data_IF_080714521674
#
_entry.id   IF_080714521674
#
_cell.length_a   1.000
_cell.length_b   1.000
_cell.length_c   1.000
_cell.angle_alpha   90.00
_cell.angle_beta   90.00
_cell.angle_gamma   90.00
#
_symmetry.space_group_name_H-M   'P 1'
#
loop_
_entity.id
_entity.type
_entity.pdbx_description
1 polymer ?
#
# COMPACT_ATOMS: atom_id res chain seq x y z
N UNK A 1 -0.78 21.09 39.91
CA UNK A 1 -1.75 22.44 40.86
C UNK A 1 -1.52 20.56 42.29
N UNK A 2 -2.34 19.87 42.15
CA UNK A 2 -2.32 19.26 43.72
C UNK A 2 -1.14 18.14 43.93
N UNK A 3 -0.28 17.86 43.07
CA UNK A 3 1.33 17.13 43.49
C UNK A 3 1.96 18.54 44.80
N UNK A 4 1.53 19.25 44.48
CA UNK A 4 2.89 20.03 44.57
C UNK A 4 1.95 20.88 46.14
N UNK A 5 0.74 21.18 45.99
CA UNK A 5 -0.28 21.23 47.13
C UNK A 5 -0.19 20.28 48.03
N UNK A 6 -0.06 19.18 47.47
CA UNK A 6 0.23 17.22 48.67
C UNK A 6 1.50 17.55 49.19
N UNK A 7 3.02 17.69 48.83
CA UNK A 7 3.94 18.19 48.99
C UNK A 7 3.73 19.39 50.09
N UNK A 8 3.36 20.71 49.91
CA UNK A 8 3.36 21.55 50.72
C UNK A 8 2.56 21.04 52.50
N UNK A 9 0.98 20.40 51.83
CA UNK A 9 0.73 19.71 53.24
C UNK A 9 1.19 18.80 53.67
N UNK A 10 1.90 18.05 53.32
CA UNK A 10 2.80 16.74 54.00
C UNK A 10 3.77 17.52 55.18
N UNK A 11 5.00 18.63 54.42
CA UNK A 11 5.72 19.18 55.19
C UNK A 11 5.51 19.97 56.61
N UNK A 12 4.24 20.13 56.56
CA UNK A 12 3.43 20.71 57.36
C UNK A 12 2.89 19.82 58.77
N UNK A 13 2.02 18.73 57.92
CA UNK A 13 1.80 17.82 58.88
C UNK A 13 2.19 17.11 59.48
N UNK A 14 3.54 16.21 59.01
CA UNK A 14 4.45 15.42 59.32
C UNK A 14 5.23 15.94 61.20
N UNK A 15 6.02 16.89 60.93
CA UNK A 15 6.13 17.69 62.20
C UNK A 15 4.91 17.90 63.41
N UNK A 16 4.00 17.81 62.37
CA UNK A 16 3.19 18.10 63.88
C UNK A 16 2.24 17.18 64.47
N UNK A 17 2.15 15.45 63.73
CA UNK A 17 2.05 14.98 64.55
C UNK A 17 3.72 14.34 65.50
N UNK A 18 4.28 14.49 65.26
CA UNK A 18 5.73 14.01 65.79
C UNK A 18 5.80 15.43 67.12
N UNK A 19 4.49 15.78 67.27
CA UNK A 19 4.77 16.91 68.41
C UNK A 19 5.78 18.08 68.30
N UNK A 20 6.29 18.21 66.79
CA UNK A 20 7.40 19.42 66.85
C UNK A 20 6.13 20.39 66.28
N UNK A 21 6.35 21.95 66.28
CA UNK A 21 6.46 22.63 65.92
C UNK A 21 7.20 22.99 64.24
N UNK A 22 6.18 22.71 63.28
CA UNK A 22 6.46 22.96 61.92
C UNK A 22 7.58 24.36 61.36
N UNK A 23 7.76 25.05 62.60
CA UNK A 23 8.80 26.35 62.45
C UNK A 23 8.86 26.74 63.37
N UNK A 24 9.84 26.00 64.18
CA UNK A 24 10.51 26.72 65.60
C UNK A 24 11.27 28.01 65.14
N UNK A 25 10.93 29.00 66.29
CA UNK A 25 11.63 29.98 66.50
C UNK A 25 12.83 30.17 66.10
N UNK A 26 13.42 31.19 65.08
CA UNK A 26 14.73 31.35 64.31
C UNK A 26 16.16 31.34 64.64
N UNK A 27 15.98 30.74 66.25
CA UNK A 27 17.14 30.84 67.21
C UNK A 27 17.19 29.67 67.85
N UNK A 28 18.36 29.18 66.40
CA UNK A 28 19.09 27.59 66.83
C UNK A 28 19.14 27.10 65.27
N UNK A 29 20.39 25.85 65.47
CA UNK A 29 21.04 25.02 64.76
C UNK A 29 19.54 24.63 63.81
N UNK A 30 18.73 24.13 64.21
CA UNK A 30 17.43 23.85 63.46
C UNK A 30 16.96 24.36 61.96
N UNK A 31 16.80 25.55 61.62
CA UNK A 31 16.46 26.26 60.84
C UNK A 31 16.92 25.78 59.54
N UNK A 32 18.18 25.48 59.23
CA UNK A 32 18.73 24.64 58.32
C UNK A 32 17.89 23.48 57.94
N UNK A 33 17.34 22.73 58.71
CA UNK A 33 16.63 21.53 58.49
C UNK A 33 15.24 21.49 58.35
N UNK A 34 14.59 22.52 58.62
CA UNK A 34 13.07 22.83 58.42
C UNK A 34 13.33 23.61 56.80
N UNK A 35 14.11 24.45 56.24
CA UNK A 35 14.06 25.30 55.12
C UNK A 35 14.68 23.76 54.69
N UNK A 36 15.59 22.90 54.44
CA UNK A 36 15.91 21.56 53.87
C UNK A 36 14.28 21.11 53.58
N UNK A 37 13.85 21.02 54.26
CA UNK A 37 12.90 19.22 54.34
C UNK A 37 11.72 20.47 53.56
N UNK A 38 11.15 21.61 54.01
CA UNK A 38 10.14 22.60 53.04
C UNK A 38 10.51 22.44 51.67
N UNK A 39 11.76 22.06 51.01
CA UNK A 39 11.96 21.99 49.74
C UNK A 39 12.34 20.92 48.84
N UNK A 40 12.74 20.44 49.76
CA UNK A 40 13.85 18.95 49.10
C UNK A 40 12.53 17.93 49.17
N UNK A 41 11.46 17.38 50.39
CA UNK A 41 10.00 17.33 50.40
C UNK A 41 9.17 17.03 49.62
N UNK A 42 8.74 18.90 48.91
CA UNK A 42 7.95 18.92 47.65
C UNK A 42 8.49 18.58 46.47
N UNK A 43 9.63 19.11 46.50
CA UNK A 43 10.83 18.86 45.11
C UNK A 43 11.09 17.10 45.08
N UNK A 44 11.01 16.47 45.90
CA UNK A 44 11.16 14.85 45.61
C UNK A 44 9.61 14.13 45.63
N UNK A 45 8.62 14.74 46.05
CA UNK A 45 7.13 14.16 45.61
C UNK A 45 6.97 14.72 44.59
N UNK A 46 6.91 15.69 44.24
CA UNK A 46 6.98 16.62 42.82
C UNK A 46 7.59 15.38 41.44
N UNK A 47 9.00 15.07 41.91
CA UNK A 47 9.85 14.45 40.84
C UNK A 47 9.24 13.07 40.76
N UNK A 48 8.69 12.54 42.10
CA UNK A 48 8.46 11.11 42.31
C UNK A 48 6.54 10.87 41.37
N UNK A 49 6.38 12.10 41.42
CA UNK A 49 4.56 12.53 40.84
C UNK A 49 5.02 12.57 39.10
N UNK A 50 5.97 12.86 38.59
CA UNK A 50 6.47 13.12 37.49
C UNK A 50 6.78 12.01 36.46
N UNK A 51 7.35 11.25 37.58
CA UNK A 51 8.25 9.53 37.13
C UNK A 51 6.59 9.01 37.05
N UNK A 52 5.90 8.61 38.11
CA UNK A 52 4.90 8.00 37.65
C UNK A 52 3.70 7.98 36.89
N UNK A 53 3.62 9.46 36.52
CA UNK A 53 3.18 10.10 35.03
C UNK A 53 3.69 10.22 34.01
N UNK A 54 4.99 9.67 34.37
CA UNK A 54 6.00 9.42 33.09
C UNK A 54 5.88 7.76 32.61
N UNK A 55 6.13 6.87 33.78
CA UNK A 55 5.64 5.52 33.91
C UNK A 55 4.28 5.16 33.12
N UNK A 56 3.35 6.00 34.08
CA UNK A 56 1.61 6.31 33.51
C UNK A 56 1.88 6.00 31.95
N UNK A 57 2.26 7.10 31.40
CA UNK A 57 2.32 7.50 29.57
C UNK A 57 2.99 6.11 29.55
N UNK A 58 4.11 5.97 29.56
CA UNK A 58 4.71 4.96 28.44
C UNK A 58 4.08 3.40 29.48
N UNK A 59 3.17 3.23 30.32
CA UNK A 59 2.47 1.89 30.27
C UNK A 59 1.29 2.18 29.31
N UNK A 60 0.66 3.24 29.28
CA UNK A 60 -0.39 3.58 28.12
C UNK A 60 -0.27 3.54 26.87
N UNK A 61 1.23 4.23 26.20
CA UNK A 61 1.47 3.86 25.07
C UNK A 61 2.38 2.49 24.76
N UNK A 62 3.09 2.00 25.52
CA UNK A 62 2.79 0.37 25.40
C UNK A 62 1.92 -0.39 25.55
N UNK A 63 0.81 -0.09 26.45
CA UNK A 63 -0.63 -0.76 26.25
C UNK A 63 -1.51 -0.70 24.97
N UNK A 64 -1.24 0.78 24.18
CA UNK A 64 -1.75 1.36 22.82
C UNK A 64 -0.91 0.83 22.03
N UNK A 65 0.21 0.71 21.96
CA UNK A 65 1.00 -0.50 20.85
C UNK A 65 0.83 -1.75 20.58
N UNK A 66 0.99 -2.01 22.35
CA UNK A 66 0.28 -3.84 22.39
C UNK A 66 -1.26 -3.75 21.71
N UNK A 67 -2.30 -2.75 21.93
CA UNK A 67 -3.27 -3.26 21.69
C UNK A 67 -3.59 -2.78 19.84
N UNK A 68 -2.88 -1.69 19.31
CA UNK A 68 -2.44 -1.50 18.00
C UNK A 68 -1.82 -2.70 17.00
N UNK A 69 -0.94 -3.63 17.78
CA UNK A 69 -0.27 -5.11 17.11
C UNK A 69 -1.30 -5.96 17.05
N UNK A 70 -2.39 -5.90 18.82
CA UNK A 70 -3.25 -6.98 18.63
C UNK A 70 -4.71 -6.99 17.53
N UNK A 71 -4.78 -5.41 17.43
CA UNK A 71 -5.61 -4.97 16.54
C UNK A 71 -5.17 -5.21 15.05
N UNK A 72 -3.84 -4.86 14.49
CA UNK A 72 -3.19 -5.31 13.30
C UNK A 72 -3.44 -6.90 13.32
N UNK A 73 -3.16 -7.39 14.10
CA UNK A 73 -3.13 -9.02 14.04
C UNK A 73 -4.68 -9.63 14.16
N UNK A 74 -5.44 -8.93 14.52
CA UNK A 74 -7.24 -9.33 14.60
C UNK A 74 -7.55 -8.54 13.21
N UNK A 75 -7.21 -7.81 12.50
CA UNK A 75 -7.83 -7.12 11.37
C UNK A 75 -6.86 -7.82 9.79
N UNK A 76 -5.48 -8.41 10.28
CA UNK A 76 -4.98 -8.88 8.72
C UNK A 76 -5.52 -10.21 8.81
N UNK A 77 -5.59 -10.37 7.05
CA UNK A 77 -6.21 -10.91 6.47
C UNK A 77 -4.72 -12.10 6.04
N UNK A 78 -3.86 -11.86 6.63
CA UNK A 78 -2.22 -12.75 6.32
C UNK A 78 -2.15 -13.46 7.58
N UNK A 79 -1.43 -14.68 7.28
CA UNK A 79 -0.69 -15.07 8.50
C UNK A 79 0.84 -14.60 8.51
N UNK A 80 0.67 -14.04 9.51
CA UNK A 80 2.07 -13.64 9.66
C UNK A 80 2.86 -14.55 11.12
N UNK A 81 4.47 -14.55 10.52
CA UNK A 81 5.49 -15.60 11.11
C UNK A 81 6.29 -15.18 11.41
N UNK A 82 7.59 -15.50 12.03
CA UNK A 82 8.79 -15.48 12.84
C UNK A 82 9.50 -16.65 13.03
N UNK A 83 10.58 -16.94 12.53
CA UNK A 83 11.47 -17.73 13.13
C UNK A 83 12.56 -17.34 13.92
N UNK A 84 13.13 -17.99 14.80
CA UNK A 84 14.38 -17.84 15.11
C UNK A 84 15.95 -18.68 14.67
N UNK A 85 16.93 -18.11 15.00
CA UNK A 85 18.12 -18.62 13.97
C UNK A 85 18.70 -20.26 13.53
N UNK A 86 17.38 -21.12 15.08
CA UNK A 86 17.12 -22.45 14.36
C UNK A 86 15.83 -23.04 13.72
N UNK A 87 15.52 -21.97 13.25
CA UNK A 87 14.59 -22.49 12.43
C UNK A 87 13.02 -22.73 13.02
N UNK A 88 12.86 -22.53 13.92
CA UNK A 88 11.79 -22.50 14.84
C UNK A 88 11.04 -21.43 15.24
N UNK A 89 9.52 -21.62 15.17
CA UNK A 89 8.58 -20.45 15.26
C UNK A 89 8.48 -19.81 16.60
N UNK A 90 9.01 -18.34 16.48
CA UNK A 90 9.31 -17.76 17.56
C UNK A 90 8.25 -16.81 17.60
N UNK A 91 7.10 -16.68 16.63
CA UNK A 91 5.78 -16.14 16.29
C UNK A 91 5.18 -16.52 15.44
N UNK A 92 3.34 -16.79 15.51
CA UNK A 92 2.66 -16.83 14.52
C UNK A 92 1.35 -16.67 14.56
N UNK A 93 0.24 -15.58 14.16
CA UNK A 93 -0.66 -14.89 14.12
C UNK A 93 -1.80 -16.39 13.87
N UNK A 94 -3.03 -15.78 14.73
CA UNK A 94 -4.22 -16.75 14.75
C UNK A 94 -4.68 -17.17 13.35
N UNK A 95 -4.25 -16.67 12.21
CA UNK A 95 -4.77 -17.23 10.85
C UNK A 95 -3.89 -18.29 10.56
N UNK A 96 -2.80 -18.68 11.29
CA UNK A 96 -2.61 -20.18 10.72
C UNK A 96 -3.12 -21.18 11.00
N UNK A 97 -4.63 -21.12 11.79
CA UNK A 97 -5.31 -21.91 11.98
C UNK A 97 -5.73 -22.26 10.34
N UNK A 98 -6.25 -21.60 9.32
CA UNK A 98 -7.35 -20.99 8.60
C UNK A 98 -5.76 -21.82 7.55
N UNK A 99 -4.62 -21.39 7.44
CA UNK A 99 -3.65 -21.73 6.57
C UNK A 99 -3.08 -22.66 6.29
N UNK A 100 -2.26 -23.89 8.02
CA UNK A 100 -1.78 -24.71 8.03
C UNK A 100 -2.66 -25.37 9.14
N UNK A 101 -3.64 -25.30 9.85
CA UNK A 101 -4.47 -25.64 10.86
C UNK A 101 -3.93 -26.59 12.17
N UNK A 102 -2.86 -25.18 12.20
CA UNK A 102 -2.37 -25.51 13.87
C UNK A 102 -2.49 -24.21 14.53
N UNK A 103 -2.81 -24.00 16.06
CA UNK A 103 -3.15 -23.43 17.08
C UNK A 103 -1.68 -22.87 16.58
N UNK A 104 -1.78 -21.53 16.86
CA UNK A 104 -0.13 -20.35 17.35
C UNK A 104 0.86 -21.23 18.36
N UNK A 105 0.22 -21.46 19.37
CA UNK A 105 0.55 -21.81 20.83
C UNK A 105 1.16 -23.41 20.43
N UNK A 106 1.02 -24.33 19.50
CA UNK A 106 1.45 -25.56 18.77
C UNK A 106 2.14 -25.34 18.07
N UNK A 107 2.22 -23.76 16.96
CA UNK A 107 3.74 -24.24 15.95
C UNK A 107 4.67 -23.11 17.24
N UNK A 108 4.88 -22.37 18.35
CA UNK A 108 5.59 -21.63 18.77
C UNK A 108 6.67 -22.66 19.60
N UNK A 109 7.97 -22.67 18.83
CA UNK A 109 9.38 -23.30 19.55
C UNK A 109 9.39 -24.49 18.58
N UNK A 110 7.99 -25.00 17.61
CA UNK A 110 8.00 -26.32 16.66
C UNK A 110 8.96 -25.79 15.48
N UNK A 111 10.03 -26.75 14.85
CA UNK A 111 10.52 -26.14 13.74
C UNK A 111 10.31 -26.07 12.60
N UNK A 112 10.18 -25.43 11.19
CA UNK A 112 9.35 -25.01 10.16
C UNK A 112 9.05 -26.12 9.65
N UNK A 113 10.25 -27.57 9.43
CA UNK A 113 9.74 -28.87 8.86
C UNK A 113 8.59 -29.09 9.52
N UNK A 114 7.66 -28.62 10.69
CA UNK A 114 6.42 -29.02 11.06
C UNK A 114 5.68 -29.23 10.22
N UNK A 115 5.92 -28.10 8.94
CA UNK A 115 4.95 -27.65 8.06
C UNK A 115 5.22 -27.43 6.95
N UNK A 116 6.34 -27.58 6.33
CA UNK A 116 7.36 -27.95 5.50
C UNK A 116 6.95 -29.12 4.81
N UNK A 117 6.88 -29.57 3.22
CA UNK A 117 7.00 -30.92 3.16
C UNK A 117 8.34 -31.20 2.59
N UNK A 118 9.20 -32.19 3.62
CA UNK A 118 10.78 -32.02 2.84
C UNK A 118 11.59 -32.11 1.82
N UNK A 119 10.56 -32.56 0.84
CA UNK A 119 11.14 -32.74 -0.74
C UNK A 119 11.27 -31.37 -1.52
N UNK A 120 10.34 -30.07 -0.98
CA UNK A 120 10.72 -29.31 -1.06
C UNK A 120 11.21 -28.18 0.05
N UNK A 121 11.43 -28.51 1.11
CA UNK A 121 12.70 -28.33 1.76
C UNK A 121 14.09 -28.79 0.80
N UNK A 122 14.51 -29.57 0.82
CA UNK A 122 15.49 -29.66 0.11
C UNK A 122 15.68 -29.33 -0.85
N UNK A 123 14.63 -28.97 -2.37
CA UNK A 123 14.87 -28.32 -3.06
C UNK A 123 15.33 -26.90 -2.88
N UNK A 124 14.27 -26.26 -1.48
CA UNK A 124 14.93 -24.93 -1.54
C UNK A 124 16.28 -24.54 -0.64
N UNK A 125 16.77 -26.17 -0.34
CA UNK A 125 18.24 -25.51 0.18
C UNK A 125 19.50 -25.94 -1.03
N UNK A 126 18.91 -26.87 -1.67
CA UNK A 126 19.30 -26.59 -3.35
C UNK A 126 20.00 -25.64 -4.43
N UNK A 127 18.44 -24.71 -4.13
CA UNK A 127 18.68 -23.21 -4.49
C UNK A 127 19.39 -22.39 -4.48
N UNK A 128 19.45 -22.46 -2.97
CA UNK A 128 20.20 -21.95 -1.45
C UNK A 128 21.63 -21.92 -2.29
N UNK A 129 22.41 -23.02 -2.58
CA UNK A 129 23.67 -23.16 -2.94
C UNK A 129 24.06 -22.83 -3.59
N UNK A 130 23.57 -22.49 -4.30
CA UNK A 130 23.84 -21.73 -5.61
C UNK A 130 24.25 -20.11 -5.55
N UNK A 131 23.44 -19.17 -4.91
CA UNK A 131 24.16 -18.21 -4.25
C UNK A 131 24.61 -17.77 -3.05
N UNK A 132 25.65 -17.42 -2.98
CA UNK A 132 26.33 -16.46 -1.83
C UNK A 132 25.60 -15.66 -1.44
N UNK A 133 24.90 -15.68 -0.07
CA UNK A 133 23.69 -14.81 0.34
C UNK A 133 22.60 -15.25 1.37
N UNK A 134 23.07 -15.34 2.61
CA UNK A 134 22.01 -15.58 3.31
C UNK A 134 21.29 -14.15 4.36
N UNK A 135 21.47 -13.47 2.85
CA UNK A 135 21.41 -11.98 3.53
C UNK A 135 20.28 -11.50 2.64
N UNK A 136 18.99 -12.01 2.07
CA UNK A 136 18.13 -11.24 1.27
C UNK A 136 16.80 -11.41 1.58
N UNK A 137 16.04 -10.20 1.41
CA UNK A 137 14.54 -10.03 1.90
C UNK A 137 13.84 -10.86 0.47
N UNK A 138 12.70 -11.53 0.77
CA UNK A 138 12.01 -12.44 -0.11
C UNK A 138 10.90 -12.17 -0.39
N UNK A 139 10.11 -11.95 -1.30
CA UNK A 139 8.78 -11.48 -1.47
C UNK A 139 8.10 -12.78 -2.74
N UNK A 140 6.67 -12.79 -2.23
CA UNK A 140 5.61 -13.80 -3.07
C UNK A 140 6.46 -15.26 -3.82
N UNK A 141 7.00 -15.82 -2.89
CA UNK A 141 7.74 -17.32 -3.03
C UNK A 141 6.49 -18.28 -2.87
N UNK A 142 6.03 -18.87 -3.86
CA UNK A 142 4.38 -20.10 -3.85
C UNK A 142 5.36 -20.98 -3.40
N UNK A 143 4.89 -21.87 -2.08
CA UNK A 143 5.21 -22.60 -2.07
C UNK A 143 4.18 -23.63 -0.86
N UNK A 144 4.28 -25.29 -1.40
CA UNK A 144 3.01 -26.23 -0.83
C UNK A 144 3.44 -26.44 0.72
N UNK A 145 2.61 -26.11 1.39
CA UNK A 145 2.85 -26.40 3.17
C UNK A 145 1.70 -27.80 3.42
N UNK A 146 2.24 -27.95 4.48
CA UNK A 146 1.60 -29.37 4.62
C UNK A 146 0.37 -28.61 5.90
N UNK A 147 -1.10 -29.40 5.86
CA UNK A 147 -1.92 -28.40 6.56
C UNK A 147 -1.98 -29.73 7.63
N UNK A 148 -2.46 -29.77 8.38
CA UNK A 148 -2.39 -30.51 10.05
C UNK A 148 -3.40 -31.94 9.63
N UNK A 149 -3.84 -31.56 8.53
CA UNK A 149 -5.46 -32.65 8.39
C UNK A 149 -4.33 -33.10 7.26
N UNK A 150 -3.52 -33.47 7.02
CA UNK A 150 -2.42 -34.22 5.84
C UNK A 150 -2.51 -33.98 4.52
N UNK A 151 -3.42 -32.71 4.34
CA UNK A 151 -3.34 -31.99 2.62
C UNK A 151 -2.48 -31.24 2.45
N UNK A 152 -2.18 -31.07 1.07
CA UNK A 152 -1.13 -29.77 0.58
C UNK A 152 -2.02 -28.51 0.57
N UNK A 153 -1.50 -27.55 0.84
CA UNK A 153 -1.71 -26.10 0.87
C UNK A 153 -0.75 -25.31 0.15
N UNK A 154 -0.99 -24.19 -0.74
CA UNK A 154 -0.32 -23.58 -1.21
C UNK A 154 -0.24 -22.14 -0.35
N UNK A 155 1.18 -21.83 -0.57
CA UNK A 155 1.00 -20.50 0.17
C UNK A 155 2.12 -19.99 -0.36
N UNK A 156 1.31 -18.36 -0.36
CA UNK A 156 2.77 -17.13 -1.32
C UNK A 156 3.35 -16.95 0.27
N UNK A 157 4.58 -17.06 0.35
CA UNK A 157 4.99 -16.56 1.42
C UNK A 157 6.09 -15.76 1.34
N UNK A 158 6.32 -14.09 1.84
CA UNK A 158 6.94 -13.49 2.28
C UNK A 158 8.16 -13.35 2.98
N UNK A 159 9.45 -13.06 3.16
CA UNK A 159 10.18 -12.84 4.61
C UNK A 159 11.13 -12.06 4.31
N UNK A 160 11.68 -11.34 5.55
CA UNK A 160 12.69 -10.58 5.68
C UNK A 160 13.97 -11.27 7.10
N UNK A 161 15.09 -11.28 6.74
CA UNK A 161 15.83 -11.38 8.17
C UNK A 161 15.65 -10.31 9.16
N UNK A 162 15.31 -10.65 10.43
CA UNK A 162 15.58 -9.99 11.39
C UNK A 162 16.87 -9.84 12.27
N UNK A 163 17.45 -8.40 12.75
CA UNK A 163 18.69 -8.37 12.99
C UNK A 163 18.74 -7.85 14.24
N UNK A 164 19.51 -8.17 15.12
CA UNK A 164 20.13 -7.57 15.97
C UNK A 164 20.74 -6.18 16.01
N UNK A 165 20.44 -5.49 17.26
CA UNK A 165 21.91 -4.05 17.32
C UNK A 165 23.21 -4.46 16.99
N UNK A 166 23.69 -5.28 16.53
CA UNK A 166 24.90 -5.37 16.34
C UNK A 166 25.28 -5.91 14.64
N UNK A 167 23.86 -5.87 14.10
CA UNK A 167 23.52 -6.67 12.58
C UNK A 167 23.54 -8.13 11.84
N UNK A 168 23.77 -8.49 13.05
CA UNK A 168 23.73 -10.11 13.18
C UNK A 168 22.48 -10.15 13.32
N UNK A 169 22.12 -11.19 11.95
CA UNK A 169 20.91 -12.24 11.66
C UNK A 169 20.35 -12.86 12.91
N UNK A 170 19.31 -12.64 13.22
CA UNK A 170 18.70 -13.15 15.14
C UNK A 170 17.47 -13.97 14.49
N UNK A 171 16.98 -14.24 13.20
CA UNK A 171 15.96 -14.60 12.67
C UNK A 171 15.36 -14.12 11.50
N UNK A 172 13.78 -14.84 11.09
CA UNK A 172 13.19 -13.92 9.78
C UNK A 172 11.92 -13.96 9.96
N UNK A 173 11.22 -13.30 10.01
CA UNK A 173 9.65 -12.79 9.64
C UNK A 173 9.42 -12.37 8.59
N UNK A 174 7.65 -12.63 8.57
CA UNK A 174 7.33 -12.59 7.33
C UNK A 174 5.76 -12.77 6.85
N UNK A 175 5.21 -13.04 5.84
CA UNK A 175 3.56 -13.20 5.67
C UNK A 175 3.54 -14.12 5.15
N UNK A 176 2.03 -15.04 4.67
CA UNK A 176 1.85 -15.94 4.34
C UNK A 176 0.23 -16.09 3.55
N UNK A 177 0.20 -15.89 2.35
CA UNK A 177 -1.69 -16.58 2.07
C UNK A 177 -1.87 -17.29 1.19
N UNK A 178 -2.84 -18.06 1.38
CA UNK A 178 -3.42 -19.15 0.78
C UNK A 178 -3.61 -18.85 -0.18
N UNK A 179 -3.07 -19.57 -1.50
CA UNK A 179 -3.27 -19.09 -3.00
C UNK A 179 -4.08 -20.66 -3.42
N UNK A 180 -4.96 -20.67 -4.27
CA UNK A 180 -5.55 -21.77 -4.84
C UNK A 180 -5.01 -22.50 -5.39
N UNK A 181 -5.49 -23.89 -5.14
CA UNK A 181 -4.86 -25.19 -5.73
C UNK A 181 -4.29 -25.25 -7.01
N UNK A 182 -4.75 -24.18 -7.88
CA UNK A 182 -4.16 -23.97 -9.30
C UNK A 182 -2.41 -23.52 -8.93
N UNK A 183 -2.12 -23.11 -8.59
CA UNK A 183 -0.77 -22.42 -8.45
C UNK A 183 0.33 -22.86 -7.96
N UNK A 184 -0.05 -24.57 -7.52
CA UNK A 184 0.96 -24.79 -6.83
C UNK A 184 2.65 -25.98 -7.35
N UNK A 185 3.50 -25.63 -6.08
CA UNK A 185 4.83 -26.09 -6.58
C UNK A 185 5.13 -27.70 -6.92
N UNK A 186 4.97 -28.33 -8.20
CA UNK A 186 5.13 -29.15 -9.27
C UNK A 186 5.28 -29.61 -10.47
N UNK A 187 5.70 -28.22 -11.27
CA UNK A 187 5.48 -28.37 -12.88
C UNK A 187 5.58 -26.64 -12.95
N UNK A 188 5.88 -26.16 -12.22
CA UNK A 188 5.37 -24.33 -12.72
C UNK A 188 6.23 -23.96 -13.80
N UNK A 189 6.93 -23.91 -13.59
CA UNK A 189 8.41 -23.37 -14.51
C UNK A 189 8.28 -23.58 -16.17
N UNK A 190 7.44 -24.61 -16.41
CA UNK A 190 7.11 -25.11 -17.96
C UNK A 190 5.57 -24.64 -18.25
N UNK A 191 4.87 -25.11 -17.44
CA UNK A 191 3.47 -24.31 -17.63
C UNK A 191 3.34 -23.21 -17.45
N UNK A 192 3.78 -22.31 -16.89
CA UNK A 192 3.18 -20.97 -16.65
C UNK A 192 3.97 -20.23 -17.49
N UNK A 193 5.24 -20.73 -18.06
CA UNK A 193 6.10 -19.96 -19.15
C UNK A 193 5.14 -20.38 -20.65
N UNK A 194 5.10 -21.64 -20.32
CA UNK A 194 4.26 -22.43 -21.77
C UNK A 194 2.56 -21.52 -21.89
N UNK A 195 1.83 -21.20 -20.93
CA UNK A 195 0.76 -20.23 -20.52
C UNK A 195 0.95 -18.90 -21.01
N UNK A 196 1.83 -18.52 -20.60
CA UNK A 196 2.47 -17.03 -20.82
C UNK A 196 2.95 -16.86 -22.48
N UNK A 197 3.67 -17.43 -23.08
CA UNK A 197 4.31 -17.47 -24.14
C UNK A 197 3.30 -17.93 -24.97
N UNK A 198 1.92 -18.69 -24.88
CA UNK A 198 0.71 -19.24 -25.68
C UNK A 198 -0.29 -18.29 -25.76
N UNK A 199 -0.10 -17.28 -24.47
CA UNK A 199 -0.93 -15.69 -24.16
C UNK A 199 -0.19 -14.62 -25.21
N UNK A 200 1.11 -15.08 -24.96
CA UNK A 200 1.88 -13.63 -25.76
C UNK A 200 1.54 -14.21 -27.37
N UNK A 201 1.96 -15.54 -27.82
CA UNK A 201 1.79 -15.59 -29.11
C UNK A 201 0.14 -15.29 -29.59
N UNK A 202 -0.68 -15.90 -28.92
CA UNK A 202 -2.17 -15.70 -29.29
C UNK A 202 -2.85 -14.34 -29.19
N UNK A 203 -2.01 -13.79 -28.68
CA UNK A 203 -2.12 -12.19 -28.41
C UNK A 203 -3.86 -11.78 -27.36
N UNK A 204 -3.86 -12.96 -26.56
CA UNK A 204 -5.38 -13.10 -25.90
C UNK A 204 -5.82 -12.05 -25.15
N UNK A 205 -5.67 -10.42 -25.27
CA UNK A 205 -5.98 -10.16 -24.32
C UNK A 205 -7.23 -8.41 -25.13
N UNK A 206 -7.45 -8.17 -24.54
CA UNK A 206 -8.15 -6.36 -24.99
C UNK A 206 -7.81 -5.12 -24.07
N UNK A 207 -8.00 -4.02 -24.11
CA UNK A 207 -8.20 -3.15 -24.23
C UNK A 207 -9.28 -2.60 -23.74
N UNK A 208 -9.36 -2.39 -21.98
CA UNK A 208 -10.70 -1.52 -21.88
C UNK A 208 -10.44 -0.09 -21.34
N UNK A 209 -11.21 1.10 -21.56
CA UNK A 209 -10.66 2.01 -20.92
C UNK A 209 -11.63 2.53 -20.04
N UNK A 210 -11.46 3.34 -19.28
CA UNK A 210 -11.94 3.70 -17.66
C UNK A 210 -11.86 5.21 -17.89
N UNK A 211 -13.15 5.76 -17.53
CA UNK A 211 -13.33 7.25 -17.28
C UNK A 211 -12.38 7.71 -16.29
N UNK A 212 -11.31 9.01 -16.82
CA UNK A 212 -11.46 9.87 -15.57
C UNK A 212 -11.53 11.03 -15.94
N UNK A 213 -12.87 11.95 -14.60
CA UNK A 213 -13.80 12.75 -14.61
C UNK A 213 -12.88 13.85 -13.93
N UNK A 214 -13.42 15.56 -14.08
CA UNK A 214 -13.21 16.48 -13.88
C UNK A 214 -14.15 16.73 -12.49
N UNK A 215 -14.22 16.52 -11.51
CA UNK A 215 -14.88 16.34 -10.69
C UNK A 215 -15.92 17.54 -9.97
N UNK A 216 -15.33 19.05 -10.38
CA UNK A 216 -16.33 19.92 -10.50
C UNK A 216 -16.77 20.33 -11.90
N UNK A 217 -16.90 19.38 -13.07
CA UNK A 217 -17.54 19.71 -14.02
C UNK A 217 -18.25 18.59 -14.56
N UNK A 218 -17.89 17.63 -13.70
CA UNK A 218 -18.62 16.05 -14.40
C UNK A 218 -17.74 15.56 -15.58
N UNK A 219 -17.31 16.30 -16.61
CA UNK A 219 -16.90 16.27 -17.69
C UNK A 219 -15.29 14.41 -17.83
N UNK A 220 -15.95 14.04 -18.77
CA UNK A 220 -14.12 13.33 -19.05
C UNK A 220 -13.62 14.03 -19.33
N UNK A 221 -12.11 13.97 -19.12
CA UNK A 221 -11.08 14.40 -19.11
C UNK A 221 -10.13 13.68 -19.96
N UNK A 222 -10.10 12.36 -19.70
CA UNK A 222 -8.60 11.24 -19.80
C UNK A 222 -9.76 10.04 -19.72
N UNK A 223 -8.80 8.99 -19.89
CA UNK A 223 -9.07 7.81 -19.89
C UNK A 223 -7.78 6.56 -19.67
N UNK A 224 -8.22 5.74 -18.55
CA UNK A 224 -6.83 5.10 -18.32
C UNK A 224 -6.99 3.67 -19.55
N UNK A 225 -5.84 3.26 -19.66
CA UNK A 225 -6.29 2.07 -20.45
C UNK A 225 -5.71 0.80 -19.61
N UNK A 226 -6.49 -0.32 -19.64
CA UNK A 226 -6.90 -1.73 -18.14
C UNK A 226 -6.84 -2.38 -19.36
N UNK A 227 -6.11 -3.11 -19.00
CA UNK A 227 -5.43 -4.75 -19.86
C UNK A 227 -6.50 -5.80 -19.10
N UNK A 228 -7.08 -6.25 -20.55
CA UNK A 228 -8.23 -7.74 -19.76
C UNK A 228 -7.72 -8.95 -20.52
N UNK A 229 -7.12 -9.86 -19.87
CA UNK A 229 -6.87 -11.10 -20.33
C UNK A 229 -8.15 -12.11 -20.57
N UNK A 230 -8.09 -12.52 -21.67
CA UNK A 230 -9.45 -13.45 -22.25
C UNK A 230 -9.44 -15.18 -21.58
N UNK A 231 -8.23 -15.06 -20.80
CA UNK A 231 -7.95 -16.22 -20.14
C UNK A 231 -8.76 -17.22 -18.90
N UNK A 232 -8.50 -18.01 -18.74
CA UNK A 232 -9.40 -18.94 -17.62
C UNK A 232 -10.44 -18.15 -16.67
N UNK A 233 -11.68 -18.32 -16.56
CA UNK A 233 -12.01 -17.44 -15.30
C UNK A 233 -11.58 -17.28 -14.09
N UNK A 234 -10.73 -16.06 -13.78
CA UNK A 234 -10.33 -15.85 -12.20
C UNK A 234 -9.38 -15.49 -12.12
N UNK A 235 -8.17 -15.47 -12.79
CA UNK A 235 -6.80 -14.76 -13.14
C UNK A 235 -7.05 -13.16 -13.45
N UNK A 236 -6.70 -12.38 -12.58
CA UNK A 236 -6.77 -10.89 -12.58
C UNK A 236 -5.57 -10.48 -13.44
N UNK A 237 -5.77 -9.04 -14.12
CA UNK A 237 -4.58 -8.68 -14.73
C UNK A 237 -3.07 -8.87 -13.86
N UNK A 238 -3.16 -8.50 -12.74
CA UNK A 238 -2.09 -8.17 -12.10
C UNK A 238 -1.64 -9.85 -11.24
N UNK A 239 -2.24 -10.64 -11.80
CA UNK A 239 -1.25 -12.42 -11.66
C UNK A 239 -0.57 -12.25 -12.78
N UNK A 240 -0.98 -11.98 -14.09
CA UNK A 240 -0.53 -12.19 -15.20
C UNK A 240 0.75 -11.35 -15.45
N UNK A 241 0.97 -9.94 -15.32
CA UNK A 241 2.01 -9.31 -15.20
C UNK A 241 2.59 -9.94 -14.15
N UNK A 242 2.43 -10.45 -13.08
CA UNK A 242 3.22 -10.99 -11.78
C UNK A 242 3.98 -11.82 -12.04
N UNK A 243 3.30 -13.18 -13.16
CA UNK A 243 3.65 -14.37 -13.52
C UNK A 243 4.88 -14.02 -14.64
N UNK A 244 4.53 -13.48 -15.57
CA UNK A 244 5.07 -13.04 -16.71
C UNK A 244 6.58 -12.35 -16.59
N UNK A 245 6.68 -11.37 -15.01
CA UNK A 245 7.93 -10.81 -14.94
C UNK A 245 8.50 -12.17 -14.15
N UNK A 246 8.33 -13.13 -13.39
CA UNK A 246 8.50 -13.75 -12.74
C UNK A 246 9.15 -15.16 -13.95
N UNK A 247 8.73 -15.51 -15.14
CA UNK A 247 9.38 -15.42 -15.91
C UNK A 247 10.24 -15.12 -17.28
N UNK A 248 10.58 -14.22 -16.76
CA UNK A 248 10.86 -12.99 -17.49
C UNK A 248 10.85 -12.74 -19.18
N UNK A 249 9.24 -12.65 -19.26
CA UNK A 249 8.39 -11.63 -19.97
C UNK A 249 7.38 -10.71 -19.66
N UNK A 250 8.37 -10.47 -18.68
CA UNK A 250 7.07 -9.58 -18.08
C UNK A 250 7.44 -7.92 -18.72
N UNK A 251 8.65 -7.23 -19.38
CA UNK A 251 8.47 -6.23 -20.44
C UNK A 251 8.36 -6.61 -21.48
N UNK A 252 8.33 -7.60 -22.18
CA UNK A 252 7.87 -8.02 -22.79
C UNK A 252 6.11 -7.99 -23.43
N UNK A 253 5.29 -8.37 -22.18
CA UNK A 253 4.04 -8.67 -22.24
C UNK A 253 3.54 -7.02 -22.05
N UNK A 254 4.27 -5.97 -20.98
CA UNK A 254 4.05 -4.45 -20.91
C UNK A 254 4.38 -4.22 -22.42
N UNK A 255 4.93 -4.51 -22.76
CA UNK A 255 5.01 -3.76 -24.67
C UNK A 255 4.05 -4.18 -25.26
N UNK A 256 3.62 -5.31 -25.10
CA UNK A 256 2.89 -5.88 -26.54
C UNK A 256 1.06 -5.36 -25.82
N UNK A 257 1.51 -5.15 -24.51
CA UNK A 257 -0.68 -4.17 -23.90
C UNK A 257 -0.14 -3.42 -24.24
N UNK A 258 1.05 -2.11 -24.32
CA UNK A 258 0.90 -0.70 -24.42
C UNK A 258 0.95 -0.67 -25.56
N UNK A 259 1.22 -1.17 -26.75
CA UNK A 259 1.46 -1.74 -27.87
C UNK A 259 -0.79 -1.85 -28.59
N UNK A 260 -1.36 -2.45 -27.81
CA UNK A 260 -2.60 -2.73 -27.70
C UNK A 260 -3.46 -1.56 -27.73
N UNK A 261 -3.19 -0.74 -26.24
CA UNK A 261 -3.89 0.15 -25.78
C UNK A 261 -3.60 1.17 -26.61
N UNK A 262 -2.60 1.48 -26.75
CA UNK A 262 -2.26 2.62 -28.03
C UNK A 262 -3.29 2.36 -29.14
N UNK A 263 -3.42 1.47 -29.93
CA UNK A 263 -4.14 1.07 -30.56
C UNK A 263 -5.25 1.65 -31.03
N UNK A 264 -5.91 0.79 -30.06
CA UNK A 264 -7.59 0.90 -29.21
C UNK A 264 -7.94 2.36 -29.38
N UNK A 265 -7.05 3.22 -28.60
CA UNK A 265 -7.11 4.62 -28.36
C UNK A 265 -6.92 5.59 -29.42
N UNK A 266 -6.99 5.10 -30.36
CA UNK A 266 -7.15 5.72 -31.97
C UNK A 266 -8.79 5.96 -32.19
N UNK A 267 -9.39 5.03 -31.36
CA UNK A 267 -11.17 5.06 -31.21
C UNK A 267 -11.83 6.38 -30.34
N UNK A 268 -10.60 6.89 -29.03
CA UNK A 268 -11.47 8.22 -28.54
C UNK A 268 -11.49 9.32 -29.12
N UNK A 269 -12.00 9.85 -28.37
CA UNK A 269 -12.28 11.47 -28.72
C UNK A 269 -10.92 12.51 -28.65
N UNK A 270 -10.58 12.84 -29.38
CA UNK A 270 -8.95 13.58 -29.71
C UNK A 270 -8.61 14.48 -28.51
N UNK A 271 -10.12 14.98 -27.63
CA UNK A 271 -9.60 16.14 -26.47
C UNK A 271 -9.44 15.08 -25.20
N UNK A 272 -9.68 13.71 -25.10
CA UNK A 272 -9.12 12.89 -23.87
C UNK A 272 -7.59 12.42 -23.93
N UNK A 273 -7.05 12.37 -22.98
CA UNK A 273 -5.89 11.46 -22.61
C UNK A 273 -6.49 10.58 -21.99
N UNK A 274 -4.85 9.76 -22.67
CA UNK A 274 -4.60 8.44 -22.68
C UNK A 274 -3.84 8.22 -21.61
N UNK A 275 -4.12 7.28 -20.35
CA UNK A 275 -3.67 7.04 -19.15
C UNK A 275 -2.93 5.34 -19.66
N UNK A 276 -1.76 5.20 -19.68
CA UNK A 276 -1.14 3.64 -19.76
C UNK A 276 -0.31 3.41 -18.98
N UNK A 277 -0.18 1.99 -18.52
CA UNK A 277 0.64 1.58 -17.06
C UNK A 277 1.74 0.46 -17.79
N UNK A 278 2.72 1.39 -16.97
CA UNK A 278 4.26 0.87 -17.67
C UNK A 278 5.22 0.53 -15.90
N UNK A 279 5.75 -0.47 -15.93
CA UNK A 279 6.89 -0.62 -14.78
C UNK A 279 8.18 0.15 -15.15
N UNK A 280 8.99 0.69 -14.59
CA UNK A 280 10.10 1.33 -14.60
C UNK A 280 11.10 0.31 -15.11
N UNK A 281 10.70 -0.98 -15.66
CA UNK A 281 11.83 -1.63 -16.34
C UNK A 281 11.46 -1.29 -17.53
N UNK A 282 10.14 -1.60 -17.94
CA UNK A 282 9.77 -1.22 -19.39
C UNK A 282 9.41 -0.53 -19.81
N UNK A 283 9.57 1.08 -18.72
CA UNK A 283 9.92 3.06 -19.57
C UNK A 283 11.45 2.64 -19.77
N UNK A 284 12.50 1.77 -19.41
CA UNK A 284 13.73 2.03 -20.09
C UNK A 284 14.05 1.14 -21.74
N UNK A 285 12.83 0.26 -22.17
CA UNK A 285 12.58 -0.23 -23.29
C UNK A 285 13.09 0.93 -24.23
N UNK A 286 14.16 0.40 -25.39
CA UNK A 286 14.62 1.32 -26.59
C UNK A 286 13.44 1.05 -27.56
N UNK A 287 12.14 0.24 -27.16
CA UNK A 287 11.37 -0.07 -28.05
C UNK A 287 10.44 1.38 -28.43
N UNK A 288 10.26 1.64 -26.80
CA UNK A 288 9.12 3.13 -26.58
C UNK A 288 8.99 4.34 -27.63
N UNK A 289 9.82 4.73 -28.32
CA UNK A 289 10.08 5.76 -29.35
C UNK A 289 9.66 5.47 -30.38
N UNK A 290 9.69 4.22 -30.79
CA UNK A 290 9.03 3.70 -32.08
C UNK A 290 7.34 3.30 -32.30
N UNK A 291 6.76 2.66 -31.00
CA UNK A 291 5.54 2.64 -30.31
C UNK A 291 5.08 3.98 -30.17
N UNK A 292 5.39 4.78 -29.84
CA UNK A 292 4.66 6.18 -29.81
C UNK A 292 4.54 6.90 -30.81
N UNK A 293 5.92 7.09 -31.66
CA UNK A 293 5.84 7.13 -32.86
C UNK A 293 4.76 6.37 -34.06
N UNK A 294 4.91 5.54 -34.09
CA UNK A 294 3.58 4.75 -34.45
C UNK A 294 2.18 4.18 -34.39
N UNK A 295 2.16 4.80 -32.76
CA UNK A 295 0.63 4.92 -32.14
C UNK A 295 0.02 5.81 -33.07
N UNK A 296 0.27 7.07 -33.80
CA UNK A 296 -0.88 8.60 -34.35
C UNK A 296 -0.92 9.32 -32.94
N UNK A 297 -0.89 8.86 -31.84
CA UNK A 297 -1.48 9.60 -30.76
C UNK A 297 -0.09 10.62 -30.04
N UNK A 298 -0.37 12.36 -30.56
CA UNK A 298 -0.06 12.84 -29.88
C UNK A 298 0.69 12.97 -28.38
N UNK A 299 2.09 13.32 -28.55
CA UNK A 299 2.30 12.42 -26.77
C UNK A 299 1.80 13.22 -25.75
N UNK A 300 1.58 14.45 -25.76
CA UNK A 300 0.78 15.54 -25.00
C UNK A 300 -0.58 14.92 -24.95
N UNK A 301 -1.58 14.04 -25.40
CA UNK A 301 -2.41 13.10 -24.77
C UNK A 301 -2.28 11.67 -23.92
N UNK A 302 -0.36 11.37 -23.94
CA UNK A 302 -0.43 10.17 -23.30
C UNK A 302 0.48 10.87 -21.89
N UNK A 303 -0.12 10.03 -20.68
CA UNK A 303 0.17 9.72 -19.48
C UNK A 303 0.62 8.39 -19.85
N UNK A 304 1.58 8.16 -18.97
CA UNK A 304 2.59 7.24 -18.53
C UNK A 304 2.02 7.08 -16.90
N UNK A 305 1.84 6.16 -16.60
CA UNK A 305 1.90 5.93 -15.35
C UNK A 305 2.82 5.03 -14.84
N UNK A 306 3.68 4.89 -13.94
CA UNK A 306 4.70 4.57 -13.59
C UNK A 306 4.30 3.91 -12.05
N UNK A 307 4.35 2.36 -12.42
CA UNK A 307 3.33 1.16 -11.26
C UNK A 307 4.33 1.30 -10.32
N UNK A 308 4.00 1.61 -9.10
CA UNK A 308 5.17 1.24 -7.77
C UNK A 308 5.72 -0.29 -7.55
N UNK A 309 5.56 -1.33 -7.72
CA UNK A 309 5.52 -2.62 -7.53
C UNK A 309 6.94 -2.83 -8.24
N UNK A 310 7.64 -1.76 -8.73
CA UNK A 310 9.21 -1.96 -9.10
C UNK A 310 10.35 -1.26 -8.14
N UNK A 311 10.74 -1.70 -7.02
CA UNK A 311 11.58 -0.54 -6.82
C UNK A 311 12.50 -0.04 -7.67
N UNK A 312 12.93 1.01 -7.85
CA UNK A 312 14.09 1.29 -8.46
C UNK A 312 15.02 1.75 -7.59
N UNK A 313 16.31 1.23 -7.90
CA UNK A 313 17.63 1.31 -7.57
C UNK A 313 18.27 2.52 -7.59
N UNK A 314 17.92 2.82 -9.29
CA UNK A 314 18.58 4.31 -9.80
C UNK A 314 17.91 5.04 -10.42
N UNK A 315 16.80 6.01 -10.18
CA UNK A 315 16.65 6.91 -11.11
C UNK A 315 16.99 7.27 -11.73
N UNK A 316 18.44 7.70 -12.44
CA UNK A 316 18.81 8.81 -13.36
C UNK A 316 18.98 8.16 -14.58
N UNK A 317 18.50 6.92 -14.78
CA UNK A 317 18.27 6.12 -16.06
C UNK A 317 17.25 6.60 -17.03
N UNK A 318 16.08 6.10 -15.50
CA UNK A 318 14.91 6.18 -15.67
C UNK A 318 14.31 7.43 -16.17
N UNK A 319 14.83 8.68 -15.33
CA UNK A 319 14.40 10.24 -15.56
C UNK A 319 14.75 10.80 -16.99
N UNK A 320 16.07 10.20 -17.26
CA UNK A 320 16.93 10.57 -18.57
C UNK A 320 16.11 9.93 -19.83
N UNK A 321 15.87 8.30 -19.23
CA UNK A 321 15.02 7.92 -20.55
C UNK A 321 13.71 8.39 -21.07
N UNK A 322 13.07 9.13 -19.96
CA UNK A 322 11.54 9.60 -19.91
C UNK A 322 11.55 11.15 -20.37
N UNK A 323 12.60 11.71 -19.89
CA UNK A 323 12.92 13.37 -20.16
C UNK A 323 12.65 13.40 -22.09
N UNK A 324 13.38 12.57 -22.36
CA UNK A 324 12.92 12.82 -23.91
C UNK A 324 11.68 12.64 -24.26
N UNK A 325 10.97 12.06 -24.07
CA UNK A 325 9.19 12.33 -24.12
C UNK A 325 8.78 13.28 -23.24
N UNK A 326 9.08 13.53 -21.94
CA UNK A 326 8.56 14.81 -21.42
C UNK A 326 8.62 16.37 -22.52
N UNK A 327 9.55 16.45 -22.29
CA UNK A 327 10.25 17.50 -23.48
C UNK A 327 9.21 17.81 -24.85
N UNK A 328 8.88 16.49 -25.37
CA UNK A 328 8.01 16.57 -26.41
C UNK A 328 6.32 16.72 -25.93
N UNK A 329 6.09 16.43 -24.67
CA UNK A 329 4.63 16.86 -24.17
C UNK A 329 4.13 15.65 -23.11
N UNK A 330 4.88 14.61 -23.34
CA UNK A 330 4.32 13.48 -22.62
C UNK A 330 3.92 13.68 -20.64
N UNK A 331 3.27 13.19 -20.03
CA UNK A 331 3.05 13.47 -18.80
C UNK A 331 3.06 12.13 -18.10
N UNK A 332 3.76 12.27 -16.81
CA UNK A 332 3.83 11.22 -16.13
C UNK A 332 2.73 11.16 -14.97
N UNK A 333 2.48 9.98 -14.69
CA UNK A 333 1.21 9.82 -12.93
C UNK A 333 2.28 9.18 -12.62
N UNK A 334 2.03 9.02 -11.22
CA UNK A 334 2.66 7.81 -10.03
C UNK A 334 1.29 7.30 -9.70
N UNK A 335 1.00 5.74 -10.21
CA UNK A 335 -0.02 5.19 -9.91
C UNK A 335 0.04 4.83 -8.16
N UNK A 336 -1.22 4.26 -7.72
CA UNK A 336 -0.79 3.84 -6.35
C UNK A 336 -0.53 4.32 -4.98
N UNK A 337 -0.82 5.97 -5.11
CA UNK A 337 0.27 6.92 -4.00
C UNK A 337 -0.31 6.69 -3.19
N UNK A 338 0.00 6.28 -2.33
CA UNK A 338 -0.17 6.12 -0.27
C UNK A 338 -0.20 4.67 0.12
N UNK A 339 -0.31 3.75 -1.19
CA UNK A 339 0.30 2.14 -0.62
C UNK A 339 1.80 1.80 0.33
N UNK A 340 2.64 2.59 -0.19
CA UNK A 340 4.07 2.38 0.59
C UNK A 340 4.90 3.40 0.39
N UNK A 341 5.94 3.12 0.62
CA UNK A 341 6.94 3.91 0.14
C UNK A 341 7.81 4.26 -0.74
N UNK A 342 7.38 3.41 -2.17
CA UNK A 342 7.91 3.15 -3.16
C UNK A 342 7.23 3.96 -3.77
N UNK A 343 5.95 4.34 -3.86
CA UNK A 343 5.16 5.39 -4.28
C UNK A 343 5.83 6.72 -4.03
N UNK A 344 5.95 7.52 -2.77
CA UNK A 344 6.18 8.81 -2.71
C UNK A 344 7.94 8.95 -3.07
N UNK A 345 8.65 7.72 -2.93
CA UNK A 345 9.73 8.06 -3.51
C UNK A 345 9.75 8.24 -5.08
N UNK A 346 8.94 7.53 -5.56
CA UNK A 346 8.72 7.84 -7.55
C UNK A 346 8.42 8.64 -7.04
N UNK A 347 7.49 9.85 -6.67
CA UNK A 347 6.46 10.98 -6.86
C UNK A 347 7.49 12.33 -6.34
N UNK A 348 8.89 12.15 -5.54
CA UNK A 348 9.68 12.78 -5.48
C UNK A 348 11.06 12.87 -5.91
N UNK A 349 11.68 11.85 -6.84
CA UNK A 349 12.42 11.32 -8.02
C UNK A 349 11.91 11.59 -9.36
N UNK A 350 10.75 11.91 -9.93
CA UNK A 350 9.95 11.52 -11.06
C UNK A 350 9.73 13.28 -11.27
N UNK A 351 8.64 13.60 -10.22
CA UNK A 351 8.15 14.91 -10.07
C UNK A 351 6.98 14.73 -10.90
N UNK A 352 6.05 13.96 -10.63
CA UNK A 352 4.56 13.53 -12.00
C UNK A 352 3.99 14.77 -12.15
N UNK A 353 3.57 14.88 -12.93
CA UNK A 353 2.26 15.59 -13.53
C UNK A 353 1.23 15.28 -12.41
N UNK A 354 0.86 14.27 -12.48
CA UNK A 354 -0.07 13.13 -11.96
C UNK A 354 0.24 12.68 -10.38
N UNK A 355 -0.92 12.45 -9.92
CA UNK A 355 -0.69 11.37 -8.57
C UNK A 355 -1.95 10.75 -8.68
N UNK A 356 -2.23 9.69 -8.40
CA UNK A 356 -3.21 9.31 -8.26
C UNK A 356 -3.12 8.38 -6.80
N UNK A 357 -4.59 8.63 -6.06
CA UNK A 357 -4.44 8.18 -4.63
C UNK A 357 -4.95 6.79 -4.61
N UNK A 358 -4.80 6.00 -4.06
CA UNK A 358 -5.12 4.15 -4.52
C UNK A 358 -6.50 4.12 -3.47
N UNK A 359 -7.23 3.19 -4.06
CA UNK A 359 -8.76 3.03 -3.28
C UNK A 359 -8.46 2.61 -2.14
N UNK A 360 -7.60 2.01 -1.39
CA UNK A 360 -7.37 2.26 -0.29
C UNK A 360 -7.36 3.33 0.92
N UNK A 361 -6.59 4.54 0.41
CA UNK A 361 -7.55 5.69 0.67
C UNK A 361 -8.58 6.20 0.96
N UNK A 362 -9.05 6.15 -0.98
CA UNK A 362 -10.43 6.55 -0.59
C UNK A 362 -11.77 5.94 -0.49
N UNK A 363 -11.52 4.48 -0.46
CA UNK A 363 -12.76 3.02 0.43
C UNK A 363 -12.74 3.91 1.68
N UNK A 364 -14.22 4.30 1.87
CA UNK A 364 -14.74 4.66 3.55
C UNK A 364 -14.15 5.64 3.90
N UNK A 365 -13.46 7.05 3.37
CA UNK A 365 -12.79 8.04 3.08
C UNK A 365 -13.93 9.09 3.90
N UNK A 366 -15.45 8.64 3.71
CA UNK A 366 -16.63 9.57 3.94
C UNK A 366 -16.69 9.27 5.73
N UNK A 367 -15.70 8.40 6.33
CA UNK A 367 -15.74 7.98 8.02
C UNK A 367 -14.96 8.26 8.25
N UNK A 368 -13.72 7.97 7.76
CA UNK A 368 -12.73 8.05 8.36
C UNK A 368 -11.81 9.35 8.75
N UNK A 369 -11.69 9.72 9.50
CA UNK A 369 -10.83 11.06 9.70
C UNK A 369 -9.80 10.95 9.48
N UNK A 370 -8.92 9.32 9.60
CA UNK A 370 -7.69 9.31 9.27
C UNK A 370 -6.87 9.96 7.64
N UNK A 371 -8.07 8.49 6.92
CA UNK A 371 -8.14 8.81 5.59
C UNK A 371 -8.55 10.46 5.06
N UNK A 372 -9.29 10.97 5.33
CA UNK A 372 -9.49 12.53 5.39
C UNK A 372 -8.41 13.01 5.57
N UNK A 373 -7.82 13.11 6.83
CA UNK A 373 -6.45 14.15 7.03
C UNK A 373 -5.53 13.71 6.09
N UNK A 374 -5.16 12.41 5.86
CA UNK A 374 -4.30 11.87 4.53
C UNK A 374 -4.05 12.57 3.56
N UNK A 375 -5.71 12.69 2.57
CA UNK A 375 -6.86 13.04 1.65
C UNK A 375 -6.02 14.30 1.66
N UNK A 376 -6.31 15.60 2.43
CA UNK A 376 -6.20 16.51 2.95
C UNK A 376 -4.40 17.02 2.53
N UNK A 377 -3.67 16.10 3.01
CA UNK A 377 -2.14 16.73 3.29
C UNK A 377 -1.57 16.46 2.02
N UNK A 378 -2.24 14.98 1.13
CA UNK A 378 -2.08 14.55 -0.13
C UNK A 378 -2.39 15.62 -1.13
N UNK A 379 -3.49 16.31 -1.22
CA UNK A 379 -3.97 17.38 -1.30
C UNK A 379 -2.85 18.77 -1.67
N UNK A 380 -2.49 19.36 -0.64
CA UNK A 380 -1.89 20.40 0.13
C UNK A 380 -0.06 19.93 -0.55
N UNK A 381 0.29 18.80 -0.63
CA UNK A 381 1.86 18.19 -1.36
C UNK A 381 1.50 18.48 -2.75
N UNK A 382 0.26 17.81 -3.41
CA UNK A 382 0.79 17.82 -4.77
C UNK A 382 0.95 18.92 -5.16
N UNK A 383 -0.14 20.34 -4.51
CA UNK A 383 -0.01 21.76 -4.96
C UNK A 383 1.23 21.85 -5.24
N UNK A 384 1.74 21.55 -3.89
CA UNK A 384 3.31 22.25 -4.00
C UNK A 384 4.38 21.63 -4.58
N UNK A 385 4.01 20.57 -5.21
CA UNK A 385 5.26 19.90 -6.41
C UNK A 385 4.33 20.36 -7.62
N UNK A 386 3.46 21.28 -7.63
CA UNK A 386 2.68 21.52 -9.28
C UNK A 386 1.80 19.87 -9.54
N UNK A 387 1.56 18.68 -8.93
CA UNK A 387 0.89 17.74 -9.83
C UNK A 387 -0.75 17.79 -9.41
N UNK A 388 -1.60 17.09 -10.40
CA UNK A 388 -2.81 17.14 -10.50
C UNK A 388 -3.15 15.45 -9.44
N UNK A 389 -4.12 15.98 -8.29
CA UNK A 389 -4.63 14.46 -7.63
C UNK A 389 -5.47 13.90 -8.41
N UNK A 390 -5.59 12.64 -8.84
CA UNK A 390 -6.73 12.18 -9.32
C UNK A 390 -7.23 10.79 -8.04
N UNK A 391 -8.71 11.10 -7.74
CA UNK A 391 -9.03 10.31 -6.44
C UNK A 391 -9.35 8.67 -6.84
N UNK A 392 -8.55 7.23 -6.89
CA UNK A 392 -9.58 6.30 -7.56
C UNK A 392 -10.22 5.50 -6.79
N UNK A 393 -11.21 4.61 -7.45
CA UNK A 393 -11.85 3.76 -6.80
C UNK A 393 -13.09 4.24 -6.14
N UNK A 394 -13.54 5.59 -6.68
CA UNK A 394 -14.88 5.95 -6.07
C UNK A 394 -15.72 5.27 -6.39
N UNK A 395 -17.00 4.61 -5.83
CA UNK A 395 -17.99 4.00 -5.46
C UNK A 395 -19.32 4.17 -4.75
N UNK A 396 -19.41 5.42 -3.91
CA UNK A 396 -20.17 6.23 -3.43
C UNK A 396 -20.12 7.55 -2.98
N UNK A 397 -21.15 8.14 -3.51
CA UNK A 397 -21.84 9.80 -3.52
C UNK A 397 -21.03 10.31 -2.04
N UNK A 398 -20.83 9.61 -1.09
CA UNK A 398 -20.65 10.03 0.71
C UNK A 398 -18.97 9.87 0.29
N UNK A 399 -18.32 8.97 -0.52
CA UNK A 399 -17.24 9.24 -1.04
C UNK A 399 -16.31 10.11 -2.06
N UNK A 400 -17.35 10.61 -2.78
CA UNK A 400 -17.19 11.55 -3.82
C UNK A 400 -17.47 12.67 -3.44
N UNK A 401 -18.13 13.37 -2.02
CA UNK A 401 -18.59 14.04 -1.71
C UNK A 401 -17.57 14.76 -0.86
N UNK A 402 -16.69 13.96 -0.22
CA UNK A 402 -15.92 14.10 0.87
C UNK A 402 -14.18 14.32 -0.30
N UNK A 403 -13.73 13.77 -1.19
CA UNK A 403 -12.98 13.74 -2.00
C UNK A 403 -13.10 15.47 -2.89
N UNK A 404 -14.11 15.73 -3.33
CA UNK A 404 -14.71 16.57 -3.90
C UNK A 404 -14.56 18.05 -2.65
N UNK A 405 -14.88 18.00 -1.65
CA UNK A 405 -14.65 18.69 -0.10
C UNK A 405 -13.42 18.89 0.23
N UNK A 406 -12.41 18.25 0.15
CA UNK A 406 -10.87 18.00 0.24
C UNK A 406 -10.06 19.03 -0.94
N UNK A 407 -10.99 18.99 -1.80
CA UNK A 407 -9.88 19.91 -2.92
C UNK A 407 -9.75 18.83 -4.25
N UNK A 408 -9.60 17.49 -3.79
CA UNK A 408 -9.25 17.04 -5.09
C UNK A 408 -10.06 17.04 -6.46
N UNK A 409 -9.87 17.78 -7.50
CA UNK A 409 -10.02 18.01 -8.81
C UNK A 409 -10.46 16.85 -9.74
N UNK A 410 -9.73 16.19 -10.01
CA UNK A 410 -9.76 14.60 -10.71
C UNK A 410 -10.45 13.74 -10.08
N UNK A 411 -11.35 12.78 -10.53
CA UNK A 411 -11.77 11.18 -10.03
C UNK A 411 -11.74 9.93 -11.00
N UNK A 412 -11.42 9.11 -10.63
CA UNK A 412 -11.97 7.58 -11.07
C UNK A 412 -12.32 6.63 -9.92
N UNK A 413 -13.46 5.95 -10.65
CA UNK A 413 -13.97 4.67 -9.91
C UNK A 413 -15.66 4.35 -10.77
N UNK A 414 -16.05 3.26 -10.33
CA UNK A 414 -16.97 2.55 -10.51
C UNK A 414 -18.53 3.70 -10.35
N UNK A 415 -18.53 4.30 -9.60
CA UNK A 415 -19.66 5.53 -9.57
C UNK A 415 -19.16 6.76 -10.32
N UNK A 416 -18.07 6.98 -11.40
CA UNK A 416 -18.00 7.64 -12.41
C UNK A 416 -17.66 7.17 -13.67
N UNK A 417 -17.46 5.65 -13.63
CA UNK A 417 -17.76 4.95 -14.52
C UNK A 417 -17.15 3.43 -15.07
N UNK A 418 -17.55 2.62 -15.50
CA UNK A 418 -16.69 1.42 -15.61
C UNK A 418 -16.15 1.50 -16.74
N UNK A 419 -14.85 0.83 -16.14
CA UNK A 419 -14.14 -0.05 -17.80
C UNK A 419 -14.58 -0.39 -18.84
N UNK A 420 -14.84 0.21 -20.20
CA UNK A 420 -15.75 -0.51 -21.20
C UNK A 420 -14.49 -0.65 -22.43
N UNK A 421 -14.93 -1.77 -23.03
CA UNK A 421 -14.26 -2.59 -24.11
C UNK A 421 -14.82 -2.28 -25.60
N UNK A 422 -15.63 -1.44 -25.43
CA UNK A 422 -16.62 -1.49 -26.33
C UNK A 422 -16.78 0.41 -26.88
N UNK A 423 -16.19 0.67 -28.18
CA UNK A 423 -15.99 2.21 -29.09
C UNK A 423 -17.06 2.59 -28.73
N UNK A 424 -18.30 2.03 -29.11
CA UNK A 424 -19.67 2.93 -29.23
C UNK A 424 -19.90 3.34 -27.38
N UNK A 425 -19.28 3.13 -26.26
CA UNK A 425 -19.51 3.52 -24.92
C UNK A 425 -18.46 4.51 -25.36
N UNK A 426 -17.43 4.49 -25.29
CA UNK A 426 -16.33 5.79 -25.53
C UNK A 426 -16.70 6.89 -26.04
N UNK A 427 -17.44 7.05 -27.12
CA UNK A 427 -17.74 8.12 -28.11
C UNK A 427 -18.97 9.21 -26.78
N UNK A 428 -19.53 8.40 -25.81
CA UNK A 428 -20.59 8.90 -25.16
C UNK A 428 -19.24 10.08 -24.34
N UNK A 429 -18.14 10.01 -24.31
CA UNK A 429 -17.02 10.65 -23.60
C UNK A 429 -16.88 12.21 -24.31
N UNK A 430 -17.25 11.88 -25.76
CA UNK A 430 -16.81 13.44 -26.11
C UNK A 430 -17.78 14.53 -25.54
N UNK A 431 -17.02 15.67 -25.23
CA UNK A 431 -17.65 16.73 -24.99
C UNK A 431 -19.12 17.41 -25.48
N UNK A 432 -20.02 17.24 -24.72
CA UNK A 432 -21.07 17.61 -25.21
C UNK A 432 -21.20 18.93 -25.36
N UNK A 433 -21.45 19.86 -26.81
CA UNK A 433 -21.76 21.29 -26.73
C UNK A 433 -22.67 21.49 -25.53
N UNK A 434 -22.81 22.73 -25.66
CA UNK A 434 -23.72 23.23 -24.60
C UNK A 434 -25.28 22.91 -24.41
N UNK A 435 -25.62 22.03 -23.81
CA UNK A 435 -26.80 21.59 -23.38
C UNK A 435 -28.26 21.82 -23.97
N UNK A 436 -28.42 21.33 -24.70
CA UNK A 436 -29.59 21.27 -25.69
C UNK A 436 -30.57 20.80 -24.88
N UNK A 437 -30.96 21.08 -23.78
CA UNK A 437 -32.45 20.52 -23.02
C UNK A 437 -32.77 19.49 -22.13
N UNK A 438 -32.86 19.86 -20.94
CA UNK A 438 -33.86 18.98 -20.39
C UNK A 438 -34.82 17.87 -21.59
N UNK A 439 -34.30 16.95 -22.01
CA UNK A 439 -35.45 16.18 -22.27
C UNK A 439 -36.92 16.10 -21.44
N UNK A 440 -37.51 16.85 -21.18
CA UNK A 440 -38.75 16.38 -20.40
C UNK A 440 -39.32 15.23 -20.68
N UNK A 441 -40.18 14.53 -20.06
CA UNK A 441 -40.42 13.24 -19.59
C UNK A 441 -41.72 12.79 -20.82
N UNK A 442 -41.52 11.78 -21.40
CA UNK A 442 -42.66 11.93 -22.64
C UNK A 442 -43.87 12.15 -21.87
N UNK A 443 -44.56 12.96 -22.39
CA UNK A 443 -45.77 13.10 -21.80
C UNK A 443 -47.09 12.02 -22.31
N UNK A 444 -47.65 11.22 -21.75
CA UNK A 444 -48.60 10.29 -22.00
C UNK A 444 -49.88 10.59 -22.97
N UNK A 445 -50.35 9.92 -23.47
CA UNK A 445 -51.16 10.24 -24.28
C UNK A 445 -51.93 8.95 -23.84
N UNK A 446 -52.56 9.03 -23.01
CA UNK A 446 -54.23 8.41 -22.84
C UNK A 446 -54.98 8.55 -21.63
N UNK A 447 -56.24 8.76 -22.26
CA UNK A 447 -57.41 8.95 -21.40
C UNK A 447 -58.13 9.97 -21.75
N UNK A 448 -58.87 9.83 -22.96
CA UNK A 448 -60.85 9.54 -22.80
C UNK A 448 -60.85 10.29 -21.73
#
# INVERSE_FOLDING_TARGET
MVCLEAGIALSIRVPLVMGQEPWPAWAGQGWMLAVLSAVVIPATVFMACRVVRQQGRERVAAARTAALMESVLATSSEWLWALDPAGCFSFSSPVCREVVGYEPAELFGRHISAVFDPEDLEAARRDRRAEDGTDIAWTGVVMALRHRAGHRVLVEVSGRPLRDGAGTVCGFEGTGRTVPPEAGPGGVGVDVRERIDAMLTGRTWLTAFQPIRSLGTGRVIGVEALTRFLSSPGSSPETWFTEAAHVGRGVELEILTLRSALTAAAALPGHLYVAVNLSPQACLSPELAGIFDTSGIALHRIVLEVTERQAVQDYEPLAAALETFRSAGLRIAVDDAGAGFASMRHILQLKPDLIKLDRGIIAGIDTDPGQQALGAAMVGFAAEIGAVLVAEGIETDAELSVVSRLGMGTGQGYLLGRPSVVPEEWDQWRLDGPSAGRRAAPSNPSRR
#
